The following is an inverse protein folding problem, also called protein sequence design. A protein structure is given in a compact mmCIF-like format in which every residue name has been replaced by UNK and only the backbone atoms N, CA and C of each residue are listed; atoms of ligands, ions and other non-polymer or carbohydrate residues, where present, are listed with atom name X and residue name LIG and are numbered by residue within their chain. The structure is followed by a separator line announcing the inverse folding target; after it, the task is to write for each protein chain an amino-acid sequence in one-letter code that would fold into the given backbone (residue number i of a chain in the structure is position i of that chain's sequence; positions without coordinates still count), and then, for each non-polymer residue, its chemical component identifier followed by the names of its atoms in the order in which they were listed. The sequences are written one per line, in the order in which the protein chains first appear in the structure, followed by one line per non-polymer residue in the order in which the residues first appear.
data_IF_175954910432
#
_entry.id   IF_175954910432
#
_cell.length_a   1.000
_cell.length_b   1.000
_cell.length_c   1.000
_cell.angle_alpha   90.00
_cell.angle_beta   90.00
_cell.angle_gamma   90.00
#
_symmetry.space_group_name_H-M   'P 1'
#
loop_
_entity.id
_entity.type
_entity.pdbx_description
1 polymer ?
#
# COMPACT_ATOMS: atom_id res chain seq x y z
N UNK A 1 2.95 2.37 -20.48
CA UNK A 1 2.18 2.52 -20.03
C UNK A 1 1.86 1.05 -18.96
N UNK A 2 2.18 0.03 -19.78
CA UNK A 2 1.89 -1.54 -19.15
C UNK A 2 2.64 -1.54 -17.70
N UNK A 3 3.72 -0.96 -17.66
CA UNK A 3 4.53 -1.33 -16.70
C UNK A 3 4.29 -0.72 -15.49
N UNK A 4 3.55 0.91 -15.31
CA UNK A 4 3.20 1.46 -14.43
C UNK A 4 2.07 0.83 -13.84
N UNK A 5 1.07 0.07 -14.47
CA UNK A 5 0.12 -0.74 -13.94
C UNK A 5 0.58 -1.67 -13.72
N UNK A 6 1.41 -2.37 -13.80
CA UNK A 6 1.77 -3.44 -13.36
C UNK A 6 2.41 -3.19 -12.15
N UNK A 7 2.54 -2.30 -11.60
CA UNK A 7 3.31 -2.22 -10.61
C UNK A 7 2.69 -0.92 -9.89
N UNK A 8 1.45 -0.88 -9.85
CA UNK A 8 0.43 -0.04 -9.23
C UNK A 8 0.35 -0.44 -8.19
N UNK A 9 -0.20 -1.69 -7.64
CA UNK A 9 -0.34 -2.52 -6.29
C UNK A 9 0.68 -2.35 -5.38
N UNK A 10 2.11 -2.44 -5.72
CA UNK A 10 3.17 -2.23 -5.42
C UNK A 10 3.94 -1.23 -4.35
N UNK A 11 3.13 0.21 -5.46
CA UNK A 11 3.72 1.53 -5.09
C UNK A 11 2.76 1.27 -4.01
N UNK A 12 0.72 1.23 -4.10
CA UNK A 12 -0.07 1.22 -2.94
C UNK A 12 0.72 0.99 -1.81
N UNK A 13 1.16 -0.56 -1.59
CA UNK A 13 1.86 -0.96 -0.60
C UNK A 13 3.06 -0.17 0.37
N UNK A 14 4.06 0.60 -0.80
CA UNK A 14 5.19 0.76 -0.48
C UNK A 14 4.82 2.81 0.46
N UNK A 15 3.39 2.72 -0.59
CA UNK A 15 3.14 4.66 -0.25
C UNK A 15 2.61 4.19 1.40
N UNK A 16 1.69 3.15 1.48
CA UNK A 16 1.05 2.28 2.91
C UNK A 16 2.28 2.55 4.01
N UNK A 17 3.28 1.38 3.86
CA UNK A 17 4.75 1.74 4.50
C UNK A 17 5.21 2.90 4.82
N UNK A 18 5.59 3.33 4.24
CA UNK A 18 6.45 5.15 4.22
C UNK A 18 5.40 6.02 5.21
N UNK A 19 4.26 5.88 5.56
CA UNK A 19 2.79 5.93 5.97
C UNK A 19 3.32 5.53 7.41
N UNK A 20 3.27 4.09 7.49
CA UNK A 20 3.61 3.80 9.27
C UNK A 20 4.93 4.33 9.71
N UNK A 21 5.82 3.75 8.63
CA UNK A 21 7.29 4.78 8.97
C UNK A 21 7.17 6.44 9.71
N UNK A 22 6.57 6.82 8.92
CA UNK A 22 6.41 8.49 9.24
C UNK A 22 5.64 8.78 10.60
N UNK A 23 4.63 8.04 10.81
CA UNK A 23 3.94 7.44 12.35
C UNK A 23 4.95 7.55 13.28
N UNK A 24 5.85 6.44 13.17
CA UNK A 24 6.68 6.02 13.90
C UNK A 24 7.88 7.12 14.44
N UNK A 25 8.40 8.11 13.42
CA UNK A 25 9.07 9.15 13.86
C UNK A 25 8.45 10.34 14.74
N UNK A 26 7.25 10.31 13.80
CA UNK A 26 6.35 11.39 14.32
C UNK A 26 5.56 11.56 15.81
N UNK A 27 5.78 10.15 16.54
CA UNK A 27 5.01 9.82 17.81
C UNK A 27 3.85 9.40 17.66
N UNK A 28 2.99 9.12 16.21
CA UNK A 28 1.30 9.56 16.28
C UNK A 28 1.27 7.90 16.17
N UNK A 29 1.54 6.74 16.86
CA UNK A 29 1.67 5.50 16.66
C UNK A 29 0.26 5.14 17.58
N UNK A 30 0.05 5.32 18.42
CA UNK A 30 -1.15 5.47 18.68
C UNK A 30 -2.29 5.48 18.21
N UNK A 31 -2.81 6.98 17.04
CA UNK A 31 -3.49 7.08 16.41
C UNK A 31 -4.18 6.10 15.37
N UNK A 32 -5.47 5.59 15.87
CA UNK A 32 -5.69 4.29 15.39
C UNK A 32 -6.38 4.27 13.78
N UNK A 33 -6.58 5.65 13.42
CA UNK A 33 -7.28 6.55 12.41
C UNK A 33 -6.11 6.45 11.20
N UNK A 34 -4.23 6.78 12.06
CA UNK A 34 -3.58 6.97 10.83
C UNK A 34 -2.93 5.09 10.66
N UNK A 35 -3.16 4.27 11.58
CA UNK A 35 -2.71 3.16 12.04
C UNK A 35 -3.77 2.34 10.87
N UNK A 36 -5.24 2.45 11.07
CA UNK A 36 -6.00 1.50 10.32
C UNK A 36 -5.84 2.16 9.07
N UNK A 37 -5.65 3.23 8.55
CA UNK A 37 -5.95 4.11 7.21
C UNK A 37 -4.59 3.31 6.56
N UNK A 38 -3.34 3.45 6.96
CA UNK A 38 -2.45 2.68 6.33
C UNK A 38 -2.21 0.67 6.16
N UNK A 39 -2.96 0.38 7.58
CA UNK A 39 -2.64 -1.13 7.51
C UNK A 39 -3.89 -1.31 6.13
N UNK A 40 -4.83 -0.49 5.81
CA UNK A 40 -5.67 -0.85 4.90
C UNK A 40 -5.37 -0.45 3.12
N UNK A 41 -4.33 0.60 3.31
CA UNK A 41 -3.70 0.64 2.60
C UNK A 41 -2.71 0.04 2.03
N UNK A 42 -1.93 -1.08 2.58
CA UNK A 42 -1.22 -1.92 2.21
C UNK A 42 -1.73 -3.18 2.14
N UNK A 43 -3.03 -3.54 2.77
CA UNK A 43 -3.55 -4.45 2.62
C UNK A 43 -4.40 -4.32 0.84
N UNK A 44 -4.83 -3.54 0.43
CA UNK A 44 -5.82 -2.80 -0.62
C UNK A 44 -4.89 -3.14 -1.62
N UNK A 45 -3.65 -2.19 -1.51
CA UNK A 45 -2.07 -2.61 -2.25
C UNK A 45 -1.79 -3.82 -2.90
N UNK A 46 -1.74 -5.16 -2.21
CA UNK A 46 -1.47 -6.25 -1.64
C UNK A 46 -2.42 -6.93 -2.80
N UNK A 47 -3.64 -6.33 -2.50
CA UNK A 47 -4.96 -7.37 -3.65
C UNK A 47 -4.66 -6.78 -4.67
N UNK A 48 -4.57 -5.19 -5.25
CA UNK A 48 -4.46 -4.50 -6.32
C UNK A 48 -3.24 -5.22 -7.07
N UNK A 49 -1.95 -5.22 -6.30
CA UNK A 49 -1.26 -6.19 -7.04
C UNK A 49 -1.34 -7.63 -7.14
N UNK A 50 -1.63 -8.36 -6.65
CA UNK A 50 -2.18 -10.17 -7.06
C UNK A 50 -3.33 -9.90 -8.03
N UNK A 51 -4.29 -8.99 -8.15
CA UNK A 51 -5.22 -9.18 -9.15
C UNK A 51 -4.70 -8.25 -10.74
N UNK A 52 -3.80 -7.43 -10.59
CA UNK A 52 -3.27 -6.65 -11.50
C UNK A 52 -2.20 -7.59 -12.39
N UNK A 53 -1.20 -8.40 -11.16
CA UNK A 53 -0.45 -9.16 -12.11
C UNK A 53 -1.11 -11.13 -12.61
N UNK A 54 -2.42 -10.86 -11.43
CA UNK A 54 -3.19 -12.09 -12.45
C UNK A 54 -3.79 -12.04 -13.68
N UNK A 55 -4.51 -10.78 -13.72
CA UNK A 55 -5.06 -10.39 -15.03
C UNK A 55 -4.18 -9.75 -16.07
N UNK A 56 -2.77 -9.37 -16.06
CA UNK A 56 -1.58 -9.06 -17.05
C UNK A 56 -1.07 -10.28 -17.38
N UNK A 57 -1.07 -11.54 -16.49
CA UNK A 57 -0.82 -12.58 -16.88
C UNK A 57 -1.28 -13.63 -17.58
N UNK A 58 -2.56 -13.74 -17.51
CA UNK A 58 -3.68 -13.73 -18.50
C UNK A 58 -3.59 -13.31 -19.62
#
# INVERSE_FOLDING_TARGET
MKGLLKNLGLILVVIGAVILVACSFTGNVNNNAILGSSAVLVVVGLISYIVINKRIAD
#
